data_IF_678858677453
#
_entry.id   IF_678858677453
#
_cell.length_a   1.000
_cell.length_b   1.000
_cell.length_c   1.000
_cell.angle_alpha   90.00
_cell.angle_beta   90.00
_cell.angle_gamma   90.00
#
_symmetry.space_group_name_H-M   'P 1'
#
loop_
_entity.id
_entity.type
_entity.pdbx_description
1 polymer ?
#
# COMPACT_ATOMS: atom_id res chain seq x y z
N UNK A 1 16.12 -14.16 -11.19
CA UNK A 1 15.62 -14.07 -10.18
C UNK A 1 15.02 -12.77 -10.26
N UNK A 2 13.22 -12.48 -10.82
CA UNK A 2 12.52 -11.44 -10.89
C UNK A 2 12.28 -10.53 -9.45
N UNK A 3 12.59 -9.50 -9.44
CA UNK A 3 12.38 -8.40 -8.12
C UNK A 3 11.20 -8.73 -7.76
N UNK A 4 11.01 -9.91 -6.52
CA UNK A 4 9.86 -9.46 -5.25
C UNK A 4 9.86 -7.90 -5.05
N UNK A 5 8.34 -7.30 -5.15
CA UNK A 5 8.27 -6.45 -4.27
C UNK A 5 8.27 -6.55 -2.79
N UNK A 6 9.13 -6.07 -2.03
CA UNK A 6 9.29 -6.91 -0.67
C UNK A 6 7.97 -5.57 0.55
N UNK A 7 7.04 -5.61 0.44
CA UNK A 7 5.96 -4.29 1.09
C UNK A 7 5.64 -5.81 2.22
N UNK A 8 6.23 -5.85 3.43
CA UNK A 8 5.68 -6.68 4.77
C UNK A 8 4.09 -6.72 4.44
N UNK A 9 3.63 -5.17 4.82
CA UNK A 9 2.20 -5.08 4.56
C UNK A 9 1.33 -6.13 3.49
N UNK A 10 2.00 -6.59 2.79
CA UNK A 10 0.81 -6.75 1.38
C UNK A 10 0.85 -8.69 2.14
N UNK A 11 1.23 -8.93 2.02
CA UNK A 11 0.71 -10.38 2.81
C UNK A 11 -0.05 -10.59 4.34
N UNK A 12 0.24 -9.63 5.10
CA UNK A 12 -1.10 -9.39 6.15
C UNK A 12 -1.86 -8.57 5.87
N UNK A 13 -2.16 -7.91 4.63
CA UNK A 13 -3.30 -7.55 4.28
C UNK A 13 -3.71 -8.90 3.28
N UNK A 14 -3.53 -9.60 2.39
CA UNK A 14 -4.05 -10.90 1.96
C UNK A 14 -4.31 -11.74 2.87
N UNK A 15 -3.39 -11.92 3.89
CA UNK A 15 -3.96 -13.19 5.16
C UNK A 15 -5.93 -12.18 5.88
N UNK A 16 -5.59 -11.06 6.02
CA UNK A 16 -6.81 -10.81 6.33
C UNK A 16 -7.88 -11.14 5.35
N UNK A 17 -7.91 -10.66 4.53
CA UNK A 17 -8.82 -10.68 2.87
C UNK A 17 -9.25 -12.20 3.05
N UNK A 18 -8.02 -13.12 2.85
CA UNK A 18 -8.63 -14.69 2.79
C UNK A 18 -9.68 -15.00 3.90
N UNK A 19 -9.08 -14.55 4.95
CA UNK A 19 -9.99 -14.37 6.65
C UNK A 19 -11.65 -14.03 6.29
N UNK A 20 -11.32 -13.10 5.66
CA UNK A 20 -12.95 -12.16 5.62
C UNK A 20 -13.63 -12.90 4.36
N UNK A 21 -12.89 -13.98 3.29
CA UNK A 21 -13.76 -14.11 2.36
C UNK A 21 -13.30 -13.09 1.05
N UNK A 22 -12.87 -12.12 1.11
CA UNK A 22 -12.36 -11.22 0.11
C UNK A 22 -11.48 -11.26 -0.80
N UNK A 23 -11.42 -13.08 -1.68
CA UNK A 23 -10.82 -13.45 -2.85
C UNK A 23 -10.76 -12.50 -4.26
N UNK A 24 -11.81 -11.80 -4.24
CA UNK A 24 -11.67 -11.10 -5.24
C UNK A 24 -10.57 -10.10 -5.25
N UNK A 25 -10.23 -9.23 -4.04
CA UNK A 25 -9.33 -8.06 -3.49
C UNK A 25 -8.10 -8.89 -3.56
N UNK A 26 -7.43 -10.12 -2.76
CA UNK A 26 -6.37 -10.77 -3.05
C UNK A 26 -5.98 -10.94 -4.43
N UNK A 27 -7.04 -11.27 -5.40
CA UNK A 27 -6.26 -11.50 -6.76
C UNK A 27 -6.33 -10.02 -7.53
N UNK A 28 -6.89 -8.88 -7.18
CA UNK A 28 -6.38 -7.59 -7.33
C UNK A 28 -5.23 -7.09 -6.84
N UNK A 29 -4.75 -7.57 -5.80
CA UNK A 29 -3.44 -7.04 -4.67
C UNK A 29 -2.45 -7.52 -5.44
N UNK A 30 -2.36 -9.25 -6.42
CA UNK A 30 -1.86 -9.80 -7.03
C UNK A 30 -1.74 -9.33 -8.26
N UNK A 31 -2.34 -8.90 -8.64
CA UNK A 31 -2.58 -8.11 -10.30
C UNK A 31 -1.79 -6.99 -10.32
N UNK A 32 -1.69 -5.89 -9.12
CA UNK A 32 -1.45 -4.72 -9.02
C UNK A 32 -0.32 -5.06 -8.81
N UNK A 33 0.22 -6.21 -8.07
CA UNK A 33 2.01 -6.36 -7.88
C UNK A 33 2.59 -6.51 -9.01
N UNK A 34 1.54 -7.42 -9.92
CA UNK A 34 2.47 -8.08 -11.01
C UNK A 34 3.23 -6.68 -11.73
N UNK A 35 1.62 -5.60 -12.05
CA UNK A 35 2.03 -4.51 -12.83
C UNK A 35 3.21 -3.77 -12.37
N UNK A 36 3.20 -3.38 -11.05
CA UNK A 36 4.13 -2.69 -10.15
C UNK A 36 5.60 -3.33 -10.78
N UNK A 37 5.69 -4.28 -10.46
CA UNK A 37 7.28 -5.26 -10.58
C UNK A 37 7.81 -4.88 -12.30
N UNK A 38 6.43 -4.32 -13.10
CA UNK A 38 7.04 -4.35 -14.60
C UNK A 38 7.39 -2.53 -14.85
N UNK A 39 7.36 -2.04 -13.81
CA UNK A 39 7.47 -0.30 -13.47
C UNK A 39 8.73 -0.16 -12.55
N UNK A 40 9.37 -1.40 -11.85
CA UNK A 40 10.10 -0.87 -10.77
C UNK A 40 11.79 -0.60 -11.62
N UNK A 41 12.32 -1.10 -12.89
CA UNK A 41 13.05 -0.47 -13.09
C UNK A 41 12.72 1.19 -13.71
N UNK A 42 11.92 1.64 -14.14
CA UNK A 42 11.98 2.58 -14.63
C UNK A 42 11.54 3.79 -13.31
N UNK A 43 11.11 3.36 -12.20
CA UNK A 43 10.34 4.34 -11.32
C UNK A 43 11.00 4.34 -9.88
N UNK A 44 11.72 3.35 -9.72
CA UNK A 44 12.65 3.16 -8.55
C UNK A 44 11.97 1.93 -7.79
N UNK A 45 12.65 1.61 -6.60
CA UNK A 45 11.86 0.63 -5.56
C UNK A 45 10.87 1.09 -4.80
N UNK A 46 11.13 2.24 -4.26
CA UNK A 46 10.67 3.35 -3.31
C UNK A 46 9.13 3.65 -3.56
N UNK A 47 9.33 4.03 -5.31
CA UNK A 47 8.11 4.45 -5.91
C UNK A 47 7.04 4.01 -5.70
N UNK A 48 7.96 2.31 -6.10
CA UNK A 48 6.53 1.18 -6.12
C UNK A 48 6.26 0.85 -4.95
N UNK A 49 7.07 0.91 -3.94
CA UNK A 49 6.20 0.68 -2.33
C UNK A 49 5.36 1.52 -1.89
N UNK A 50 5.35 3.06 -2.24
CA UNK A 50 4.77 4.29 -1.74
C UNK A 50 3.62 3.37 -2.82
N UNK A 51 3.26 3.23 -3.71
CA UNK A 51 2.07 2.81 -4.85
C UNK A 51 1.38 1.67 -4.08
N UNK A 52 2.28 0.68 -3.73
CA UNK A 52 1.46 -0.78 -3.03
C UNK A 52 0.94 -0.16 -2.17
N UNK A 53 1.73 0.34 -1.07
CA UNK A 53 0.91 0.98 0.28
C UNK A 53 -0.31 1.94 -0.29
N UNK A 54 -0.43 2.76 -1.15
CA UNK A 54 -1.32 3.52 -1.19
C UNK A 54 -2.84 2.65 -1.60
N UNK A 55 -2.36 1.56 -2.64
CA UNK A 55 -3.56 0.50 -3.24
C UNK A 55 -3.98 0.25 -1.41
N UNK A 56 -2.91 -0.47 -1.23
CA UNK A 56 -3.74 -1.10 -0.42
C UNK A 56 -4.12 -0.48 1.38
N UNK A 57 -3.59 0.62 1.73
CA UNK A 57 -4.41 1.81 2.68
C UNK A 57 -6.16 2.18 1.37
N UNK A 58 -6.27 2.41 0.01
CA UNK A 58 -7.18 2.54 -0.54
C UNK A 58 -8.42 0.82 -0.33
N UNK A 59 -8.01 -0.24 -0.43
CA UNK A 59 -8.49 -1.02 -0.01
C UNK A 59 -9.17 -1.43 1.11
N UNK A 60 -8.42 -1.17 2.48
CA UNK A 60 -8.56 -1.16 3.75
C UNK A 60 -9.46 0.01 4.26
N UNK A 61 -9.41 0.87 3.66
CA UNK A 61 -10.41 2.65 4.29
C UNK A 61 -11.97 2.22 3.31
N UNK A 62 -11.58 1.33 2.28
CA UNK A 62 -12.92 0.90 2.41
C UNK A 62 -13.73 0.10 2.92
N UNK A 63 -12.99 -1.24 2.84
CA UNK A 63 -13.47 -2.17 4.12
C UNK A 63 -13.90 -1.81 5.50
N UNK A 64 -12.94 -0.58 5.79
CA UNK A 64 -13.34 -0.39 7.39
C UNK A 64 -14.76 0.31 7.51
N UNK A 65 -14.92 0.29 6.43
CA UNK A 65 -16.72 1.34 6.09
C UNK A 65 -17.86 0.15 6.37
N UNK A 66 -17.49 -1.07 5.53
CA UNK A 66 -18.22 -2.05 5.27
C UNK A 66 -18.01 -3.73 6.20
N UNK A 67 -17.11 -3.75 7.03
CA UNK A 67 -16.90 -5.15 8.36
C UNK A 67 -16.72 -4.54 9.18
N UNK A 68 -17.46 -5.05 10.23
CA UNK A 68 -17.23 -4.69 11.35
C UNK A 68 -16.36 -5.96 11.99
N UNK A 69 -14.81 -6.14 11.86
CA UNK A 69 -13.57 -6.42 12.15
C UNK A 69 -12.70 -5.48 12.73
N UNK A 70 -12.12 -5.26 13.92
CA UNK A 70 -11.17 -4.28 14.25
C UNK A 70 -10.00 -4.35 13.60
N UNK A 71 -9.30 -5.68 13.20
CA UNK A 71 -7.98 -6.26 12.40
C UNK A 71 -8.04 -5.21 11.11
N UNK A 72 -9.14 -4.65 10.05
CA UNK A 72 -9.20 -4.03 8.82
C UNK A 72 -9.01 -2.40 9.85
N UNK A 73 -9.37 -2.01 10.50
CA UNK A 73 -8.82 -0.75 11.19
C UNK A 73 -7.64 -0.41 11.56
N UNK A 74 -6.51 -1.72 12.28
CA UNK A 74 -5.62 -1.91 12.63
C UNK A 74 -4.43 -2.00 11.83
N UNK A 75 -5.18 -2.78 11.03
CA UNK A 75 -3.83 -2.57 9.53
C UNK A 75 -3.83 -1.58 8.51
N UNK A 76 -5.17 -0.86 8.39
CA UNK A 76 -5.76 0.61 7.85
C UNK A 76 -4.15 1.81 8.51
N UNK A 77 -4.28 1.71 9.69
CA UNK A 77 -3.72 2.77 10.31
C UNK A 77 -2.38 2.27 10.13
N UNK A 78 -1.59 0.99 10.05
CA UNK A 78 -0.43 0.66 10.04
C UNK A 78 0.05 0.72 8.32
N UNK A 79 -0.67 0.78 7.43
CA UNK A 79 -0.43 0.95 6.39
C UNK A 79 -0.33 2.50 6.47
N UNK A 80 -1.00 2.82 6.55
CA UNK A 80 -1.39 4.63 6.45
C UNK A 80 0.10 5.58 6.88
N UNK A 81 0.57 4.81 7.96
CA UNK A 81 1.44 5.24 8.84
C UNK A 81 3.16 5.28 8.16
N UNK A 82 2.80 3.77 7.32
CA UNK A 82 4.46 3.23 6.86
C UNK A 82 4.47 4.38 5.35
N UNK A 83 2.98 4.40 5.06
CA UNK A 83 3.11 4.91 3.47
C UNK A 83 3.29 6.59 4.00
N UNK A 84 2.85 7.33 4.78
CA UNK A 84 3.25 8.83 5.32
C UNK A 84 4.87 8.65 5.89
N UNK A 85 5.43 7.69 6.15
CA UNK A 85 6.47 7.65 6.57
C UNK A 85 7.83 7.26 5.15
N UNK A 86 6.94 6.80 4.35
CA UNK A 86 7.78 6.50 2.57
C UNK A 86 7.66 8.01 2.32
N UNK A 87 6.62 9.08 1.97
CA UNK A 87 6.01 9.90 1.34
C UNK A 87 6.88 10.76 1.65
N UNK A 88 7.04 11.11 3.12
CA UNK A 88 8.21 12.26 3.63
C UNK A 88 9.79 11.71 3.05
N UNK A 89 10.20 10.87 2.72
CA UNK A 89 11.33 10.51 2.74
C UNK A 89 11.82 11.31 0.75
N UNK A 90 10.18 11.13 0.03
CA UNK A 90 10.35 11.97 -1.04
C UNK A 90 9.73 13.29 -1.66
N UNK A 91 9.08 13.97 -0.47
CA UNK A 91 8.62 15.12 -0.43
C UNK A 91 10.11 16.04 -0.10
N UNK A 92 9.61 16.78 -1.70
CA UNK A 92 11.14 18.03 -1.54
C UNK A 92 10.83 18.67 -0.28
N UNK A 93 11.82 19.54 0.34
CA UNK A 93 12.25 20.47 0.99
C UNK A 93 11.21 21.77 0.93
N UNK A 94 10.13 21.91 1.77
CA UNK A 94 9.35 23.23 1.53
C UNK A 94 10.36 24.16 0.78
N UNK A 95 10.29 24.74 -0.04
CA UNK A 95 10.66 26.41 -0.70
C UNK A 95 9.91 27.15 0.01
N UNK A 96 11.11 28.09 0.31
CA UNK A 96 10.27 28.98 1.84
C UNK A 96 9.64 30.41 1.13
N UNK A 97 9.51 30.35 0.01
CA UNK A 97 9.22 31.49 -1.01
C UNK A 97 7.72 31.14 -1.68
N UNK A 98 7.28 30.12 -1.40
CA UNK A 98 5.81 29.87 -2.24
C UNK A 98 4.72 29.88 -1.43
N UNK A 99 4.92 30.77 -0.40
CA UNK A 99 3.33 30.87 0.57
C UNK A 99 3.58 32.26 0.59
N UNK A 100 2.70 33.00 -0.31
CA UNK A 100 2.07 34.05 -0.21
C UNK A 100 0.67 34.18 0.19
#
# INVERSE_FOLDING_TARGET
MRGMIEVPEVEEVKALLEELGEFGLVNAIDSFLVLNEGLESKKGKEFIEVSVLGFLEGILLALKSKVDDPRVGELYEKVRKRRAELDELFRKPRVPYLEE
#
